data_IF_045716746024
#
_entry.id   IF_045716746024
#
_cell.length_a   1.000
_cell.length_b   1.000
_cell.length_c   1.000
_cell.angle_alpha   90.00
_cell.angle_beta   90.00
_cell.angle_gamma   90.00
#
_symmetry.space_group_name_H-M   'P 1'
#
loop_
_entity.id
_entity.type
_entity.pdbx_description
1 polymer ?
#
# COMPACT_ATOMS: atom_id res chain seq x y z
N UNK A 1 -9.97 -30.03 3.96
CA UNK A 1 -9.71 -29.26 5.08
C UNK A 1 -8.23 -28.80 5.08
N UNK A 2 -7.20 -28.00 4.86
CA UNK A 2 -6.06 -27.62 5.31
C UNK A 2 -5.86 -27.28 6.30
N UNK A 3 -4.85 -27.85 6.98
CA UNK A 3 -3.78 -26.82 8.03
C UNK A 3 -3.58 -26.01 8.28
N UNK A 4 -4.60 -24.89 9.14
CA UNK A 4 -3.83 -23.46 9.04
C UNK A 4 -2.58 -23.29 9.35
N UNK A 5 -1.67 -21.91 9.23
CA UNK A 5 -0.56 -21.85 10.19
C UNK A 5 -1.12 -21.20 11.73
N UNK A 6 -2.03 -20.85 11.76
CA UNK A 6 -2.30 -20.89 13.50
C UNK A 6 -2.97 -21.69 13.97
N UNK A 7 -3.06 -22.84 13.48
CA UNK A 7 -3.57 -23.89 14.21
C UNK A 7 -2.23 -24.84 14.79
N UNK A 8 -1.08 -24.40 13.78
CA UNK A 8 0.12 -24.60 14.26
C UNK A 8 1.02 -24.08 14.92
N UNK A 9 1.36 -23.02 14.87
CA UNK A 9 1.98 -21.41 15.91
C UNK A 9 0.84 -21.27 16.80
N UNK A 10 -0.31 -20.99 16.79
CA UNK A 10 -0.76 -20.12 17.73
C UNK A 10 -1.26 -18.91 17.11
N UNK A 11 -2.10 -17.93 17.74
CA UNK A 11 -2.47 -16.98 17.67
C UNK A 11 -1.83 -15.54 18.15
N UNK A 12 -2.44 -14.41 17.66
CA UNK A 12 -2.40 -13.25 18.26
C UNK A 12 -0.80 -13.01 18.54
N UNK A 13 -0.43 -12.13 19.95
CA UNK A 13 0.78 -11.88 20.34
C UNK A 13 1.49 -13.03 20.55
N UNK A 14 0.92 -14.10 20.91
CA UNK A 14 1.16 -15.79 21.64
C UNK A 14 1.75 -16.17 20.41
N UNK A 15 1.58 -16.35 18.84
CA UNK A 15 2.09 -16.74 18.21
C UNK A 15 3.49 -16.68 17.74
N UNK A 16 3.95 -18.38 17.48
CA UNK A 16 5.15 -18.37 17.27
C UNK A 16 5.27 -18.15 15.93
N UNK A 17 7.07 -17.79 15.46
CA UNK A 17 7.53 -18.05 14.21
C UNK A 17 7.65 -19.67 14.38
N UNK A 18 7.63 -19.88 13.04
CA UNK A 18 7.77 -21.43 12.59
C UNK A 18 8.77 -21.86 12.82
N UNK A 19 9.76 -21.51 12.82
CA UNK A 19 11.37 -21.94 13.33
C UNK A 19 11.15 -22.31 14.99
N UNK A 20 10.27 -22.16 15.45
CA UNK A 20 9.50 -22.29 17.40
C UNK A 20 9.01 -23.51 17.17
N UNK A 21 8.39 -23.65 16.21
CA UNK A 21 7.34 -24.29 16.16
C UNK A 21 8.07 -25.89 16.44
N UNK A 22 7.32 -26.95 17.14
CA UNK A 22 7.80 -28.36 17.09
C UNK A 22 7.88 -29.34 15.74
N UNK A 23 9.32 -29.67 16.09
CA UNK A 23 9.65 -30.12 14.57
C UNK A 23 8.69 -31.00 13.60
N UNK A 24 8.04 -32.02 14.23
CA UNK A 24 7.21 -33.31 13.83
C UNK A 24 5.80 -32.52 13.48
N UNK A 25 5.45 -31.27 14.47
CA UNK A 25 3.51 -30.76 14.13
C UNK A 25 4.38 -29.55 12.23
N UNK A 26 6.23 -28.88 12.22
CA UNK A 26 6.02 -28.35 11.19
C UNK A 26 6.41 -29.08 10.15
N UNK A 27 6.68 -30.17 10.45
CA UNK A 27 7.35 -31.68 9.07
C UNK A 27 5.86 -31.88 8.79
N UNK A 28 4.52 -31.89 9.59
CA UNK A 28 3.44 -32.43 8.70
C UNK A 28 2.68 -31.40 8.20
N UNK A 29 2.53 -30.21 8.54
CA UNK A 29 2.22 -29.10 7.77
C UNK A 29 2.94 -28.64 6.88
N UNK A 30 4.54 -29.01 7.00
CA UNK A 30 5.07 -28.59 5.38
C UNK A 30 4.78 -29.46 4.65
N UNK A 31 4.93 -30.63 4.70
CA UNK A 31 4.35 -31.94 3.52
C UNK A 31 3.29 -31.49 3.04
N UNK A 32 1.81 -31.37 4.25
CA UNK A 32 0.48 -31.43 3.58
C UNK A 32 0.49 -30.09 2.47
N UNK A 33 1.22 -29.21 3.07
CA UNK A 33 1.32 -27.59 2.22
C UNK A 33 1.61 -27.94 0.55
N UNK A 34 3.26 -29.30 0.71
CA UNK A 34 3.46 -29.67 -0.63
C UNK A 34 2.78 -30.43 -1.91
N UNK A 35 2.18 -31.42 -1.01
CA UNK A 35 0.95 -32.35 -1.05
C UNK A 35 -0.12 -31.31 -1.74
N UNK A 36 -0.80 -30.55 -1.23
CA UNK A 36 -1.91 -29.86 -1.84
C UNK A 36 -1.76 -28.97 -2.70
N UNK A 37 -0.23 -28.28 -2.63
CA UNK A 37 -0.23 -27.38 -4.18
C UNK A 37 0.29 -27.93 -5.42
N UNK A 38 0.96 -29.50 -4.88
CA UNK A 38 1.07 -30.61 -5.94
C UNK A 38 -0.68 -30.98 -6.92
N UNK A 39 -1.33 -31.74 -5.88
CA UNK A 39 -2.83 -31.57 -6.42
C UNK A 39 -3.73 -30.26 -6.71
N UNK A 40 -3.39 -29.09 -6.48
CA UNK A 40 -3.66 -27.99 -6.99
C UNK A 40 -3.27 -27.86 -8.62
N UNK A 41 -1.87 -28.33 -8.87
CA UNK A 41 -1.07 -27.89 -9.90
C UNK A 41 -1.83 -28.89 -10.89
N UNK A 42 -1.94 -30.08 -10.61
CA UNK A 42 -2.52 -30.73 -11.49
C UNK A 42 -4.26 -30.49 -11.86
N UNK A 43 -4.69 -30.38 -11.15
CA UNK A 43 -6.21 -30.00 -10.63
C UNK A 43 -6.83 -28.63 -11.40
N UNK A 44 -5.75 -27.87 -11.42
CA UNK A 44 -6.03 -26.41 -12.18
C UNK A 44 -5.37 -26.90 -13.23
N UNK A 45 -4.61 -27.45 -13.56
CA UNK A 45 -3.68 -27.48 -15.33
C UNK A 45 -4.57 -27.96 -15.79
N UNK A 46 -5.49 -29.27 -15.49
CA UNK A 46 -6.22 -29.89 -16.46
C UNK A 46 -7.61 -29.04 -17.11
N UNK A 47 -8.15 -27.99 -15.85
CA UNK A 47 -9.55 -26.90 -16.29
C UNK A 47 -8.43 -25.80 -17.17
N UNK A 48 -7.37 -25.23 -16.97
CA UNK A 48 -6.65 -24.66 -17.80
C UNK A 48 -6.67 -24.71 -19.03
N UNK A 49 -6.00 -26.22 -19.46
CA UNK A 49 -5.98 -26.92 -20.87
C UNK A 49 -7.10 -26.38 -21.63
N UNK A 50 -8.33 -26.42 -20.76
CA UNK A 50 -9.87 -26.59 -21.71
C UNK A 50 -9.68 -24.61 -21.79
N UNK A 51 -8.88 -24.03 -21.63
CA UNK A 51 -9.40 -22.48 -21.44
C UNK A 51 -8.05 -21.86 -22.15
N UNK A 52 -8.07 -21.84 -23.56
CA UNK A 52 -7.16 -21.84 -24.13
C UNK A 52 -6.64 -20.25 -24.36
N UNK A 53 -7.18 -19.07 -24.03
CA UNK A 53 -6.85 -17.94 -23.59
C UNK A 53 -6.44 -17.46 -22.16
N UNK A 54 -6.43 -18.50 -21.24
CA UNK A 54 -5.96 -18.65 -20.06
C UNK A 54 -4.73 -19.08 -19.65
N UNK A 55 -4.42 -20.44 -20.03
CA UNK A 55 -3.31 -21.11 -20.50
C UNK A 55 -2.29 -20.08 -21.32
N UNK A 56 -2.57 -19.31 -22.42
CA UNK A 56 -1.66 -18.54 -23.45
C UNK A 56 -0.94 -17.39 -22.12
N UNK A 57 -2.16 -16.70 -21.32
CA UNK A 57 -1.76 -15.93 -20.57
C UNK A 57 -0.81 -16.28 -19.33
N UNK A 58 -0.89 -17.74 -19.00
CA UNK A 58 -0.19 -18.30 -17.81
C UNK A 58 1.36 -18.14 -18.31
N UNK A 59 1.34 -18.69 -20.15
CA UNK A 59 2.37 -19.89 -20.39
C UNK A 59 3.35 -18.22 -20.83
N UNK A 60 2.65 -17.39 -21.34
CA UNK A 60 3.53 -16.13 -22.59
C UNK A 60 3.35 -14.75 -21.46
N UNK A 61 3.18 -14.48 -20.73
CA UNK A 61 2.80 -13.92 -19.84
C UNK A 61 3.47 -13.90 -17.91
N UNK A 62 2.65 -14.81 -17.59
CA UNK A 62 2.66 -14.62 -16.28
C UNK A 62 3.73 -15.15 -15.61
N UNK A 63 4.55 -16.47 -16.19
CA UNK A 63 5.34 -17.84 -15.86
C UNK A 63 6.57 -16.62 -16.08
N UNK A 64 6.69 -16.52 -17.20
CA UNK A 64 8.44 -15.68 -17.94
C UNK A 64 8.26 -14.23 -17.68
N UNK A 65 7.10 -13.63 -16.55
CA UNK A 65 7.63 -12.66 -15.78
C UNK A 65 8.05 -12.66 -14.39
N UNK A 66 8.04 -14.29 -13.81
CA UNK A 66 8.72 -14.60 -12.08
C UNK A 66 10.06 -14.43 -12.57
N UNK A 67 10.95 -14.76 -12.87
CA UNK A 67 12.31 -14.74 -13.09
C UNK A 67 12.57 -13.01 -13.50
N UNK A 68 11.80 -12.55 -13.99
CA UNK A 68 12.16 -10.61 -13.81
C UNK A 68 11.64 -10.00 -12.77
N UNK A 69 10.32 -10.71 -12.15
CA UNK A 69 10.40 -9.93 -10.75
C UNK A 69 11.49 -10.36 -9.33
N UNK A 70 11.49 -11.42 -9.88
CA UNK A 70 12.70 -12.30 -8.87
C UNK A 70 13.90 -11.35 -8.89
N UNK A 71 14.47 -11.30 -9.96
CA UNK A 71 15.47 -9.98 -10.11
C UNK A 71 15.45 -8.64 -9.35
N UNK A 72 14.49 -8.02 -9.81
CA UNK A 72 14.16 -6.90 -9.57
C UNK A 72 13.78 -7.09 -8.28
N UNK A 73 13.16 -7.68 -7.14
CA UNK A 73 13.24 -7.89 -5.64
C UNK A 73 14.55 -8.25 -4.75
N UNK A 74 15.29 -8.74 -5.79
CA UNK A 74 16.56 -8.90 -5.52
C UNK A 74 17.84 -7.95 -5.33
N UNK A 75 17.89 -7.26 -6.64
CA UNK A 75 18.30 -6.00 -6.79
C UNK A 75 18.01 -4.66 -5.55
N UNK A 76 16.63 -4.76 -5.28
CA UNK A 76 15.95 -3.77 -4.93
C UNK A 76 16.70 -2.34 -5.40
N UNK A 77 16.28 -1.16 -4.94
CA UNK A 77 16.29 0.31 -4.64
C UNK A 77 17.06 1.03 -3.29
N UNK A 78 17.73 1.95 -4.19
CA UNK A 78 18.80 2.79 -3.27
C UNK A 78 18.34 3.75 -2.88
N UNK A 79 17.89 3.97 -1.21
CA UNK A 79 17.53 4.59 -0.76
C UNK A 79 18.21 5.85 0.14
N UNK A 80 18.06 7.35 -0.40
CA UNK A 80 18.81 8.29 0.74
C UNK A 80 18.14 8.56 2.20
N UNK A 81 18.36 7.91 2.91
CA UNK A 81 18.16 8.13 4.80
C UNK A 81 18.23 9.65 4.98
N UNK A 82 18.95 10.07 4.42
CA UNK A 82 19.06 11.52 5.54
C UNK A 82 18.19 12.75 4.79
N UNK A 83 17.96 12.34 3.43
CA UNK A 83 17.11 13.25 3.07
C UNK A 83 15.34 12.39 3.54
N UNK A 84 14.96 11.17 3.54
CA UNK A 84 14.25 11.17 4.19
C UNK A 84 13.66 11.27 5.81
N UNK A 85 15.30 11.91 6.35
CA UNK A 85 14.91 12.05 7.31
C UNK A 85 14.77 13.71 8.30
N UNK A 86 15.28 13.94 6.99
CA UNK A 86 14.92 15.89 7.00
C UNK A 86 13.61 16.01 6.85
N UNK A 87 13.19 15.02 5.44
CA UNK A 87 11.51 15.29 5.13
C UNK A 87 10.63 14.97 6.26
N UNK A 88 11.09 13.83 7.13
CA UNK A 88 10.49 13.74 8.07
C UNK A 88 10.02 14.61 9.47
N UNK A 89 11.51 15.47 9.45
CA UNK A 89 11.44 16.32 10.09
C UNK A 89 10.52 17.33 10.01
N UNK A 90 10.20 18.09 8.22
CA UNK A 90 9.68 19.06 8.33
C UNK A 90 8.02 18.84 7.99
N UNK A 91 7.67 17.49 7.97
CA UNK A 91 6.47 16.56 7.94
C UNK A 91 6.24 17.19 9.13
N UNK A 92 7.07 16.66 10.52
CA UNK A 92 6.61 16.67 11.85
C UNK A 92 5.92 17.99 12.49
N UNK A 93 6.90 18.89 11.76
CA UNK A 93 6.50 20.42 12.21
C UNK A 93 5.40 20.78 11.27
N UNK A 94 5.20 20.33 10.63
CA UNK A 94 3.74 20.81 9.62
C UNK A 94 2.43 20.11 10.32
N UNK A 95 2.62 18.60 10.42
CA UNK A 95 1.57 18.42 11.43
C UNK A 95 1.35 18.90 13.02
N UNK A 96 2.34 18.96 13.42
CA UNK A 96 2.32 19.99 14.33
C UNK A 96 1.54 21.63 14.89
N UNK A 97 1.62 22.24 13.18
CA UNK A 97 1.14 23.64 13.23
C UNK A 97 -0.54 23.08 12.69
N UNK A 98 -0.74 22.27 12.34
CA UNK A 98 -1.59 21.34 11.67
C UNK A 98 -2.77 21.08 13.35
N UNK A 99 -2.00 20.04 13.75
CA UNK A 99 -2.61 19.73 15.22
C UNK A 99 -3.39 21.51 16.22
N UNK A 100 -2.34 22.35 15.99
CA UNK A 100 -2.27 23.85 16.73
C UNK A 100 -4.03 24.62 15.78
N UNK A 101 -3.68 24.10 14.87
CA UNK A 101 -4.93 24.72 14.19
C UNK A 101 -6.31 24.31 14.22
N UNK A 102 -6.27 23.06 14.53
CA UNK A 102 -7.31 22.60 14.37
C UNK A 102 -8.09 22.74 16.11
N UNK A 103 -6.69 22.56 16.70
CA UNK A 103 -7.39 22.38 18.22
C UNK A 103 -8.14 24.21 18.72
N UNK A 104 -7.68 24.71 18.03
CA UNK A 104 -8.03 26.38 18.19
C UNK A 104 -9.34 26.79 17.56
N UNK A 105 -9.51 25.61 16.12
CA UNK A 105 -10.88 25.55 15.37
C UNK A 105 -12.23 25.19 16.33
N UNK A 106 -11.71 23.92 17.09
CA UNK A 106 -12.60 23.19 17.73
C UNK A 106 -12.83 23.65 19.20
N UNK A 107 -11.92 24.55 19.69
CA UNK A 107 -11.80 25.49 20.79
C UNK A 107 -10.74 24.36 21.78
N UNK A 108 -10.67 23.18 21.76
CA UNK A 108 -10.05 22.49 22.75
C UNK A 108 -9.22 20.71 22.02
N UNK A 109 -8.09 20.58 22.76
CA UNK A 109 -7.34 19.58 21.82
C UNK A 109 -7.76 17.97 21.82
N UNK A 110 -7.62 17.46 20.95
CA UNK A 110 -8.59 15.89 20.62
C UNK A 110 -7.50 15.52 19.70
N UNK A 111 -7.90 14.39 19.38
CA UNK A 111 -6.73 13.34 18.51
C UNK A 111 -7.06 13.85 17.18
N UNK A 112 -6.49 13.88 15.82
CA UNK A 112 -7.18 14.13 14.85
C UNK A 112 -7.16 12.66 14.15
N UNK A 113 -6.35 11.72 14.40
CA UNK A 113 -6.32 10.47 14.07
C UNK A 113 -7.29 9.57 14.67
N UNK A 114 -8.41 10.29 15.84
CA UNK A 114 -9.65 8.93 16.38
C UNK A 114 -10.72 9.76 15.35
N UNK A 115 -11.44 8.53 14.57
CA UNK A 115 -12.61 8.78 14.41
C UNK A 115 -13.53 9.12 15.18
N UNK A 116 -13.69 8.76 16.76
CA UNK A 116 -14.72 9.05 17.37
C UNK A 116 -14.58 10.17 17.77
N UNK A 117 -13.49 10.84 18.58
CA UNK A 117 -13.04 12.42 18.60
C UNK A 117 -13.88 13.03 17.26
N UNK A 118 -13.27 12.91 16.09
CA UNK A 118 -13.71 14.02 14.82
C UNK A 118 -15.46 13.92 15.20
N UNK A 119 -16.25 12.56 14.95
CA UNK A 119 -17.62 12.67 15.14
C UNK A 119 -18.35 13.62 15.79
N UNK A 120 -17.38 13.51 17.49
CA UNK A 120 -17.86 14.13 18.58
C UNK A 120 -17.88 15.33 18.39
N UNK A 121 -16.50 16.22 17.84
CA UNK A 121 -16.14 17.63 17.65
C UNK A 121 -16.88 18.01 16.21
N UNK A 122 -17.18 17.44 14.76
CA UNK A 122 -17.59 18.07 13.76
C UNK A 122 -19.24 17.72 13.66
N UNK A 123 -19.88 16.75 14.41
CA UNK A 123 -21.08 16.63 14.07
C UNK A 123 -21.87 17.10 15.89
N UNK A 124 -21.45 16.81 16.82
CA UNK A 124 -22.31 17.00 18.10
C UNK A 124 -21.80 18.38 18.70
N UNK A 125 -20.71 19.11 18.11
CA UNK A 125 -20.14 19.90 19.09
C UNK A 125 -20.42 21.44 17.68
N UNK A 126 -19.78 21.37 16.61
CA UNK A 126 -19.88 21.80 16.02
C UNK A 126 -21.11 21.90 15.03
N UNK A 127 -21.73 21.26 15.23
CA UNK A 127 -22.98 20.59 14.29
C UNK A 127 -22.81 20.97 13.00
N UNK A 128 -21.91 20.69 12.54
CA UNK A 128 -21.52 20.13 10.79
C UNK A 128 -22.52 18.87 10.61
N UNK A 129 -23.35 19.42 9.08
CA UNK A 129 -24.51 18.78 8.79
C UNK A 129 -23.92 16.64 9.46
N UNK A 130 -24.39 15.85 8.55
CA UNK A 130 -23.87 14.54 8.80
C UNK A 130 -24.58 14.51 7.06
N UNK A 131 -23.73 14.23 6.09
CA UNK A 131 -23.45 13.75 4.77
C UNK A 131 -23.81 12.39 5.02
N UNK A 132 -22.81 11.38 5.36
CA UNK A 132 -23.01 10.01 5.00
C UNK A 132 -22.73 9.40 6.32
N UNK A 133 -23.52 8.06 7.05
CA UNK A 133 -23.05 7.06 7.86
C UNK A 133 -22.39 6.20 7.57
N UNK A 134 -21.68 5.19 8.65
CA UNK A 134 -20.71 3.94 8.29
C UNK A 134 -21.72 3.24 8.59
N UNK A 135 -21.70 1.61 8.03
CA UNK A 135 -22.09 0.67 7.98
C UNK A 135 -23.09 0.68 9.66
N UNK A 136 -22.03 0.44 10.81
CA UNK A 136 -23.00 0.97 11.84
C UNK A 136 -23.60 2.42 12.60
N UNK A 137 -23.88 3.02 11.59
CA UNK A 137 -24.76 3.94 11.92
C UNK A 137 -24.58 5.44 12.26
N UNK A 138 -23.26 5.34 12.66
CA UNK A 138 -22.21 6.30 12.80
C UNK A 138 -21.96 7.36 11.90
N UNK A 139 -22.04 8.62 12.30
CA UNK A 139 -21.53 9.55 11.27
C UNK A 139 -20.21 9.06 10.39
N UNK A 140 -19.88 9.59 9.51
CA UNK A 140 -18.53 9.18 8.50
C UNK A 140 -17.61 10.33 8.76
N UNK A 141 -16.44 10.01 8.95
CA UNK A 141 -15.72 10.87 8.73
C UNK A 141 -14.53 10.16 7.59
N UNK A 142 -14.84 9.59 6.70
CA UNK A 142 -14.26 9.02 5.68
C UNK A 142 -14.05 10.21 4.28
N UNK A 143 -12.78 9.75 4.12
CA UNK A 143 -11.79 11.34 3.24
C UNK A 143 -12.83 11.91 2.34
N UNK A 144 -13.60 11.04 1.69
CA UNK A 144 -15.16 11.66 0.62
C UNK A 144 -15.57 12.60 1.38
N UNK A 145 -16.16 12.40 2.41
CA UNK A 145 -16.81 12.95 3.33
C UNK A 145 -16.84 14.36 4.33
N UNK A 146 -15.11 14.28 4.47
CA UNK A 146 -14.37 15.56 4.71
C UNK A 146 -14.30 16.13 3.38
N UNK A 147 -13.78 15.61 2.65
CA UNK A 147 -13.77 16.42 1.35
C UNK A 147 -14.99 17.63 0.86
N UNK A 148 -16.08 17.12 0.72
CA UNK A 148 -17.39 17.35 0.84
C UNK A 148 -17.56 18.72 2.12
N UNK A 149 -17.26 18.60 2.93
CA UNK A 149 -17.42 19.03 4.14
C UNK A 149 -16.31 20.08 4.39
N UNK A 150 -15.20 19.87 3.47
CA UNK A 150 -13.75 20.76 3.11
C UNK A 150 -14.45 22.03 2.44
N UNK A 151 -15.51 21.89 1.49
CA UNK A 151 -16.08 23.14 0.75
C UNK A 151 -16.76 23.95 1.59
N UNK A 152 -16.96 23.60 2.41
CA UNK A 152 -17.96 24.71 3.53
C UNK A 152 -17.23 25.29 4.88
N UNK A 153 -16.26 24.20 5.36
CA UNK A 153 -15.88 24.29 6.81
C UNK A 153 -14.29 24.29 6.63
N UNK A 154 -13.48 25.25 7.44
CA UNK A 154 -12.54 24.97 7.37
C UNK A 154 -11.57 23.81 8.10
N UNK A 155 -12.09 23.45 9.20
CA UNK A 155 -12.18 22.34 10.25
C UNK A 155 -11.77 20.97 9.59
N UNK A 156 -12.69 20.65 8.68
CA UNK A 156 -12.51 19.34 7.61
C UNK A 156 -10.78 19.32 6.45
N UNK A 157 -10.91 20.25 6.27
CA UNK A 157 -10.27 21.02 5.29
C UNK A 157 -8.37 20.62 6.22
N UNK A 158 -8.46 21.35 7.33
CA UNK A 158 -7.29 20.97 8.20
C UNK A 158 -6.69 19.41 8.76
N UNK A 159 -7.81 18.46 8.91
CA UNK A 159 -7.93 17.13 9.35
C UNK A 159 -7.38 16.54 7.89
N UNK A 160 -8.20 17.11 6.66
CA UNK A 160 -7.73 16.07 5.26
C UNK A 160 -6.02 16.39 5.41
N UNK A 161 -5.62 17.39 5.27
CA UNK A 161 -4.35 18.17 5.68
C UNK A 161 -3.31 17.66 6.68
N UNK A 162 -3.80 17.16 7.37
CA UNK A 162 -3.26 16.93 8.50
C UNK A 162 -3.00 15.03 8.35
N UNK A 163 -4.24 14.42 8.12
CA UNK A 163 -4.37 12.77 7.29
C UNK A 163 -3.07 12.30 6.69
N UNK A 164 -3.26 13.39 5.57
CA UNK A 164 -2.67 13.25 4.21
C UNK A 164 -0.97 13.33 4.63
N UNK A 165 -0.22 14.33 5.28
CA UNK A 165 0.70 14.57 5.83
C UNK A 165 1.31 13.18 6.64
N UNK A 166 0.17 12.88 7.80
CA UNK A 166 0.83 11.77 8.89
C UNK A 166 0.88 10.84 8.16
N UNK A 167 0.20 10.36 6.77
CA UNK A 167 0.17 9.11 6.26
C UNK A 167 1.66 9.44 6.07
N UNK A 168 1.94 10.29 4.85
CA UNK A 168 2.92 10.31 4.34
C UNK A 168 4.43 10.10 5.18
N UNK A 169 4.09 10.73 6.12
CA UNK A 169 5.38 10.69 7.10
C UNK A 169 5.18 9.41 7.58
N UNK A 170 4.68 8.56 8.25
CA UNK A 170 4.36 6.95 9.35
C UNK A 170 4.86 6.06 7.95
N UNK A 171 4.28 6.24 6.45
CA UNK A 171 4.24 5.23 5.55
C UNK A 171 5.49 5.31 4.83
N UNK A 172 6.27 6.65 4.02
CA UNK A 172 7.17 6.63 3.57
C UNK A 172 8.44 7.23 4.49
N UNK A 173 8.80 8.52 5.11
CA UNK A 173 9.76 9.30 5.13
C UNK A 173 10.49 8.14 7.16
N UNK A 174 9.24 7.71 7.95
CA UNK A 174 10.01 7.51 9.00
C UNK A 174 10.11 5.35 9.03
N UNK A 175 9.25 5.15 7.73
CA UNK A 175 9.63 3.23 7.74
C UNK A 175 10.52 2.73 6.28
N UNK A 176 10.68 3.75 5.36
CA UNK A 176 11.73 3.42 4.60
C UNK A 176 13.08 3.22 4.98
N UNK A 177 13.03 4.07 5.65
CA UNK A 177 14.74 4.09 6.35
C UNK A 177 14.76 2.37 7.42
N UNK A 178 13.84 1.98 7.69
CA UNK A 178 13.71 0.89 8.63
C UNK A 178 13.96 -0.39 7.51
N UNK A 179 14.04 -0.54 6.56
CA UNK A 179 13.47 -1.26 5.52
C UNK A 179 14.54 -1.36 4.69
N UNK A 180 15.73 -0.43 4.69
CA UNK A 180 16.85 -0.47 4.22
C UNK A 180 17.74 -2.06 4.83
N UNK A 181 17.66 -2.73 4.25
CA UNK A 181 18.56 -4.37 4.31
C UNK A 181 20.24 -4.18 4.72
N UNK A 182 20.62 -4.47 6.03
CA UNK A 182 21.99 -4.01 6.16
C UNK A 182 23.15 -4.65 5.61
N UNK A 183 22.29 -5.96 4.95
CA UNK A 183 23.42 -6.72 3.77
C UNK A 183 23.58 -6.16 2.33
N UNK A 184 22.48 -5.49 2.00
CA UNK A 184 22.55 -4.86 0.69
C UNK A 184 22.78 -3.19 0.39
N UNK A 185 22.42 -2.37 1.64
CA UNK A 185 22.44 -1.31 1.72
C UNK A 185 21.00 -0.93 0.56
N UNK A 186 20.20 -1.45 0.80
CA UNK A 186 18.67 -1.77 -0.66
C UNK A 186 17.58 -1.77 0.33
N UNK A 187 16.62 -1.08 -0.41
CA UNK A 187 15.16 -1.73 -0.11
C UNK A 187 15.00 -2.97 -1.28
N UNK A 188 13.68 -3.95 -0.58
CA UNK A 188 13.85 -4.83 -1.86
C UNK A 188 12.35 -5.28 -1.13
N UNK A 189 11.56 -4.47 -2.56
CA UNK A 189 9.87 -4.62 -2.52
C UNK A 189 9.46 -6.08 -2.92
N UNK A 190 8.46 -6.45 -2.44
CA UNK A 190 7.73 -8.06 -2.73
C UNK A 190 6.98 -7.52 -4.01
N UNK A 191 7.07 -8.09 -5.14
CA UNK A 191 5.83 -7.53 -6.34
C UNK A 191 5.00 -9.16 -6.44
N UNK A 192 3.54 -8.84 -6.15
CA UNK A 192 2.19 -9.40 -6.15
C UNK A 192 2.14 -9.98 -7.80
N UNK A 193 2.01 -11.09 -8.80
CA UNK A 193 1.25 -11.29 -9.50
C UNK A 193 -0.51 -11.85 -8.92
N UNK A 194 -1.57 -11.68 -10.17
CA UNK A 194 -2.60 -12.27 -9.84
C UNK A 194 -3.54 -11.75 -8.92
N UNK A 195 -3.09 -10.57 -8.08
CA UNK A 195 -3.90 -10.12 -6.65
C UNK A 195 -4.84 -9.07 -7.05
N UNK A 196 -4.62 -8.50 -8.01
CA UNK A 196 -5.36 -7.26 -8.91
C UNK A 196 -6.92 -7.70 -9.53
N UNK A 197 -7.77 -7.25 -9.64
CA UNK A 197 -8.74 -7.72 -10.60
C UNK A 197 -8.41 -7.09 -11.41
N UNK A 198 -7.80 -6.32 -11.94
CA UNK A 198 -7.31 -5.57 -13.26
C UNK A 198 -5.83 -6.13 -13.62
N UNK A 199 -5.09 -7.33 -13.31
CA UNK A 199 -4.50 -7.80 -13.27
C UNK A 199 -2.74 -6.78 -13.40
N UNK A 200 -3.07 -5.87 -12.92
CA UNK A 200 -1.63 -4.94 -12.49
C UNK A 200 -1.18 -6.09 -11.61
N UNK A 201 0.02 -5.40 -11.40
CA UNK A 201 1.14 -5.96 -10.57
C UNK A 201 0.52 -5.20 -8.97
N UNK A 202 0.81 -5.86 -7.99
CA UNK A 202 0.63 -4.80 -6.69
C UNK A 202 2.08 -5.49 -5.68
N UNK A 203 2.40 -3.93 -5.17
CA UNK A 203 3.54 -4.60 -4.26
C UNK A 203 3.83 -3.62 -2.88
N UNK A 204 4.15 -4.57 -2.05
CA UNK A 204 4.20 -4.63 -0.53
C UNK A 204 5.99 -4.76 0.39
N UNK A 205 5.89 -4.32 1.21
CA UNK A 205 7.05 -5.01 2.40
C UNK A 205 8.06 -3.92 1.79
N UNK A 206 8.16 -2.39 0.82
CA UNK A 206 7.36 -1.73 1.03
C UNK A 206 6.25 -1.53 -0.46
N UNK A 207 5.15 -0.67 -0.10
CA UNK A 207 4.73 -0.62 -1.12
C UNK A 207 5.65 0.79 -2.43
N UNK A 208 5.87 0.05 -3.03
CA UNK A 208 6.52 1.44 -4.00
C UNK A 208 5.66 2.36 -4.94
N UNK A 209 4.27 1.36 -5.32
CA UNK A 209 3.84 1.86 -6.38
C UNK A 209 2.38 3.02 -5.63
N UNK A 210 2.64 3.11 -4.55
CA UNK A 210 1.47 4.22 -3.91
C UNK A 210 2.35 5.61 -3.60
N UNK A 211 3.41 5.82 -3.65
CA UNK A 211 4.39 6.89 -3.44
C UNK A 211 3.53 8.17 -4.66
N UNK A 212 3.33 9.36 -4.13
CA UNK A 212 2.41 10.11 -4.73
C UNK A 212 3.29 11.28 -5.32
N UNK A 213 2.72 11.85 -6.60
CA UNK A 213 3.25 11.79 -7.26
C UNK A 213 2.58 13.51 -7.40
N UNK A 214 1.47 13.72 -7.25
CA UNK A 214 0.61 15.14 -7.60
C UNK A 214 1.58 16.67 -6.29
N UNK A 215 1.44 15.76 -5.34
CA UNK A 215 1.71 16.84 -4.09
C UNK A 215 3.35 17.18 -3.76
N UNK A 216 3.95 17.94 -3.92
CA UNK A 216 5.05 18.33 -3.20
C UNK A 216 5.85 17.78 -2.38
N UNK A 217 5.23 17.18 -1.16
CA UNK A 217 5.59 16.60 -0.31
C UNK A 217 5.71 14.66 -1.24
N UNK A 218 5.10 14.68 -2.12
CA UNK A 218 5.31 13.20 -2.65
C UNK A 218 5.91 13.41 -3.83
N UNK A 219 6.81 14.54 -4.39
CA UNK A 219 8.11 14.47 -4.97
C UNK A 219 9.06 14.52 -4.47
N UNK A 220 9.15 15.31 -3.26
CA UNK A 220 10.14 15.63 -2.21
C UNK A 220 10.55 13.97 -1.26
N UNK A 221 9.36 13.33 -1.39
CA UNK A 221 9.67 11.80 -0.91
C UNK A 221 10.70 11.17 -2.51
N UNK A 222 10.15 11.05 -3.40
CA UNK A 222 10.72 10.35 -4.92
C UNK A 222 11.94 11.36 -4.76
N UNK A 223 12.91 12.41 -4.46
CA UNK A 223 13.95 12.44 -4.18
C UNK A 223 15.26 12.10 -3.88
N UNK A 224 14.60 11.06 -2.77
CA UNK A 224 15.12 10.25 -1.66
C UNK A 224 15.56 9.08 -2.49
N UNK A 225 14.72 8.53 -3.60
CA UNK A 225 15.59 7.39 -4.65
C UNK A 225 16.39 8.02 -5.15
N UNK A 226 17.82 7.07 -4.88
CA UNK A 226 18.55 7.43 -5.85
C UNK A 226 19.48 6.71 -6.12
N UNK A 227 20.74 6.67 -6.77
CA UNK A 227 21.37 5.37 -7.70
C UNK A 227 23.01 5.77 -7.35
N UNK A 228 23.51 4.62 -7.17
CA UNK A 228 24.81 4.75 -6.91
C UNK A 228 26.21 5.32 -8.03
N UNK A 229 27.09 6.14 -7.60
CA UNK A 229 27.62 6.84 -8.43
C UNK A 229 28.25 6.42 -9.37
N UNK A 230 28.04 6.63 -10.64
CA UNK A 230 28.40 6.16 -12.17
C UNK A 230 27.39 5.31 -12.55
N UNK A 231 26.17 5.56 -12.11
CA UNK A 231 24.63 5.20 -12.74
C UNK A 231 23.93 5.97 -12.80
N UNK A 232 22.75 5.98 -13.52
CA UNK A 232 22.08 6.94 -13.73
C UNK A 232 20.38 6.43 -14.07
N UNK A 233 19.31 7.03 -13.09
CA UNK A 233 18.20 6.36 -12.85
C UNK A 233 17.30 6.87 -14.44
N UNK A 234 16.93 5.95 -14.89
CA UNK A 234 16.33 6.37 -16.50
C UNK A 234 14.60 5.13 -15.90
N UNK A 235 13.91 6.57 -16.31
CA UNK A 235 12.20 6.65 -16.19
C UNK A 235 11.61 6.31 -17.86
N UNK A 236 10.93 5.27 -17.71
CA UNK A 236 10.35 5.04 -19.33
C UNK A 236 8.96 4.59 -19.24
N UNK A 237 7.86 5.46 -19.43
CA UNK A 237 6.82 4.89 -19.21
C UNK A 237 5.76 5.05 -20.30
N UNK A 238 4.37 4.22 -20.59
CA UNK A 238 3.28 4.11 -21.76
C UNK A 238 2.75 5.36 -21.96
N UNK A 239 3.26 6.06 -22.72
CA UNK A 239 2.20 7.44 -22.78
C UNK A 239 0.76 7.36 -22.88
N UNK A 240 -0.20 7.40 -22.28
CA UNK A 240 -1.38 7.06 -22.33
C UNK A 240 -2.33 5.93 -23.02
N UNK A 241 -1.69 4.84 -22.59
CA UNK A 241 -1.33 3.75 -22.72
C UNK A 241 -2.81 2.70 -22.54
N UNK A 242 -3.25 3.40 -21.54
CA UNK A 242 -4.80 3.45 -21.06
C UNK A 242 -6.15 4.16 -22.66
N UNK A 243 -6.00 5.00 -22.63
CA UNK A 243 -6.55 5.66 -23.95
C UNK A 243 -6.04 4.83 -25.19
N UNK A 244 -5.32 4.70 -25.47
CA UNK A 244 -4.73 3.60 -26.33
C UNK A 244 -5.42 2.32 -26.78
N UNK A 245 -5.80 1.69 -25.10
CA UNK A 245 -6.27 0.48 -25.47
C UNK A 245 -7.59 0.75 -24.94
N UNK A 246 -8.52 1.44 -24.94
CA UNK A 246 -9.67 2.17 -25.02
C UNK A 246 -9.85 2.15 -26.92
N UNK A 247 -9.05 3.35 -27.18
CA UNK A 247 -9.44 3.15 -28.96
C UNK A 247 -9.46 2.25 -29.66
N UNK A 248 -8.46 1.27 -28.93
CA UNK A 248 -8.38 -0.06 -29.62
C UNK A 248 -9.36 -1.13 -29.79
N UNK A 249 -9.86 -1.15 -28.46
CA UNK A 249 -11.44 -2.02 -28.03
C UNK A 249 -12.46 -1.35 -28.84
N UNK A 250 -12.79 0.09 -28.55
CA UNK A 250 -13.86 0.56 -29.09
C UNK A 250 -13.91 0.84 -30.33
N UNK A 251 -12.83 0.73 -31.57
CA UNK A 251 -12.50 1.53 -32.40
C UNK A 251 -13.10 2.42 -32.67
N UNK A 252 -13.07 3.44 -31.66
CA UNK A 252 -13.39 5.04 -31.77
C UNK A 252 -12.25 5.88 -32.51
N UNK A 253 -12.92 6.78 -33.40
CA UNK A 253 -11.71 7.29 -34.74
C UNK A 253 -11.39 8.68 -34.50
N UNK A 254 -11.92 8.83 -33.11
CA UNK A 254 -12.23 9.92 -32.20
C UNK A 254 -10.92 10.09 -30.97
N UNK A 255 -11.02 8.73 -30.23
CA UNK A 255 -10.09 8.54 -29.32
C UNK A 255 -8.60 7.95 -30.10
#
# INVERSE_FOLDING_TARGET
KTTTFEEVAGKGVKQLTFNKVNLEVASDYAAEDADITLQMYDNIGEHLKKQKSLEKVLKDIELPLIPVLSDMEQKGTVIDSDILSLQSKNLGQRINGLEEQAFSKAGKEFNLSSPKQLQEILFDEMNIPVIEKTPGGQPSTAESVLQELAKQYELPQVILEHRTLSKLKSTYTDRLPEQISEKTGRVHSTFHQAVTTTGRLSSSDPNLQNIPIKTEEGRMIREAFVVPKGFDLISIDYSQIELRIMAHLSKDESL
#
